data_IF_968976100187
#
_entry.id   IF_968976100187
#
_cell.length_a   1.000
_cell.length_b   1.000
_cell.length_c   1.000
_cell.angle_alpha   90.00
_cell.angle_beta   90.00
_cell.angle_gamma   90.00
#
_symmetry.space_group_name_H-M   'P 1'
#
loop_
_entity.id
_entity.type
_entity.pdbx_description
1 polymer ?
#
# COMPACT_ATOMS: atom_id res chain seq x y z
N UNK A 1 11.77 12.74 16.26
CA UNK A 1 12.02 13.06 14.67
C UNK A 1 13.18 11.54 14.75
N UNK A 2 13.38 11.45 13.20
CA UNK A 2 14.52 10.61 13.07
C UNK A 2 15.51 11.00 12.58
N UNK A 3 16.87 10.68 13.39
CA UNK A 3 18.13 11.21 12.68
C UNK A 3 18.83 10.81 11.26
N UNK A 4 19.61 11.71 11.17
CA UNK A 4 19.93 11.44 9.57
C UNK A 4 21.59 10.17 10.36
N UNK A 5 21.37 9.08 9.15
CA UNK A 5 21.85 8.18 9.32
C UNK A 5 21.05 6.93 9.84
N UNK A 6 20.23 6.86 10.41
CA UNK A 6 19.36 5.86 10.97
C UNK A 6 19.35 4.83 10.29
N UNK A 7 20.08 3.53 10.59
CA UNK A 7 19.93 2.61 9.56
C UNK A 7 18.22 1.93 10.24
N UNK A 8 17.79 1.26 9.08
CA UNK A 8 16.36 0.54 9.53
C UNK A 8 16.48 -0.81 8.40
N UNK A 9 16.32 -1.48 9.57
CA UNK A 9 16.61 -3.31 9.12
C UNK A 9 15.19 -3.76 8.43
N UNK A 10 15.57 -4.41 7.36
CA UNK A 10 14.12 -4.94 6.42
C UNK A 10 14.25 -6.07 6.68
N UNK A 11 12.83 -6.85 7.23
CA UNK A 11 12.63 -8.17 7.60
C UNK A 11 11.24 -8.92 6.60
N UNK A 12 11.47 -9.54 6.08
CA UNK A 12 10.27 -10.47 5.39
C UNK A 12 8.87 -10.56 5.89
N UNK A 13 8.38 -10.30 5.69
CA UNK A 13 6.66 -11.19 6.16
C UNK A 13 6.14 -12.56 6.44
N UNK A 14 7.37 -12.91 6.66
CA UNK A 14 6.99 -14.48 7.02
C UNK A 14 8.06 -14.42 8.17
N UNK A 15 8.98 -13.22 8.23
CA UNK A 15 9.94 -13.91 9.21
C UNK A 15 9.14 -12.72 10.57
N UNK A 16 8.80 -11.60 9.44
CA UNK A 16 7.50 -10.77 10.79
C UNK A 16 6.58 -11.58 11.74
N UNK A 17 5.72 -12.69 10.52
CA UNK A 17 4.48 -13.46 11.12
C UNK A 17 5.21 -14.30 12.08
N UNK A 18 5.92 -14.91 11.86
CA UNK A 18 7.24 -15.65 12.80
C UNK A 18 6.93 -15.49 14.67
N UNK A 19 7.90 -13.93 14.32
CA UNK A 19 7.77 -13.60 15.84
C UNK A 19 6.57 -12.75 16.40
N UNK A 20 5.55 -12.85 15.63
CA UNK A 20 4.39 -12.36 16.37
C UNK A 20 3.45 -13.46 16.42
N UNK A 21 3.90 -14.74 15.83
CA UNK A 21 3.44 -16.11 16.86
C UNK A 21 3.76 -15.97 18.00
N UNK A 22 5.32 -16.32 17.94
CA UNK A 22 6.09 -16.18 18.72
C UNK A 22 5.83 -15.04 20.03
N UNK A 23 5.86 -14.23 20.27
CA UNK A 23 4.84 -13.25 21.30
C UNK A 23 3.69 -13.27 21.07
N UNK A 24 2.80 -13.78 21.02
CA UNK A 24 1.27 -14.42 21.04
C UNK A 24 1.37 -15.93 22.39
N UNK A 25 2.29 -16.26 22.01
CA UNK A 25 2.57 -17.39 22.79
C UNK A 25 3.83 -17.20 23.72
N UNK A 26 4.73 -16.49 24.08
CA UNK A 26 5.60 -16.23 25.11
C UNK A 26 5.60 -15.07 25.20
N UNK A 27 5.04 -13.89 24.77
CA UNK A 27 5.12 -12.68 25.61
C UNK A 27 6.15 -11.67 24.56
N UNK A 28 5.95 -10.75 24.40
CA UNK A 28 7.03 -10.08 23.89
C UNK A 28 8.19 -9.93 24.32
N UNK A 29 8.45 -9.53 25.44
CA UNK A 29 10.04 -9.40 26.31
C UNK A 29 10.84 -10.73 25.31
N UNK A 30 10.04 -12.10 25.93
CA UNK A 30 10.74 -13.23 25.77
C UNK A 30 11.11 -13.52 24.33
N UNK A 31 10.70 -12.95 23.70
CA UNK A 31 10.49 -12.99 22.16
C UNK A 31 11.35 -12.08 21.20
N UNK A 32 11.66 -11.14 22.06
CA UNK A 32 12.72 -9.70 21.93
C UNK A 32 13.55 -10.54 22.22
N UNK A 33 13.74 -10.50 23.08
CA UNK A 33 15.57 -11.67 23.56
C UNK A 33 15.62 -12.51 22.34
N UNK A 34 15.15 -13.21 22.21
CA UNK A 34 15.26 -14.83 21.37
C UNK A 34 15.21 -14.37 20.17
N UNK A 35 14.51 -13.22 19.37
CA UNK A 35 14.85 -12.73 17.90
C UNK A 35 15.97 -11.77 17.36
N UNK A 36 16.31 -11.33 19.34
CA UNK A 36 17.35 -9.78 18.99
C UNK A 36 16.84 -8.64 18.49
N UNK A 37 15.44 -8.50 18.76
CA UNK A 37 14.31 -7.74 18.25
C UNK A 37 13.91 -6.81 19.12
N UNK A 38 13.96 -4.93 19.12
CA UNK A 38 13.27 -4.19 20.12
C UNK A 38 12.04 -4.77 20.51
N UNK A 39 11.27 -4.70 21.53
CA UNK A 39 10.19 -4.52 21.84
C UNK A 39 9.25 -3.88 21.54
N UNK A 40 9.46 -2.53 21.32
CA UNK A 40 8.96 -1.41 20.61
C UNK A 40 8.67 -1.96 18.75
N UNK A 41 9.62 -2.32 18.30
CA UNK A 41 9.22 -2.96 16.98
C UNK A 41 8.62 -4.18 16.95
N UNK A 42 7.88 -5.29 17.93
CA UNK A 42 7.40 -6.33 17.77
C UNK A 42 5.73 -5.38 18.30
N UNK A 43 5.18 -4.51 19.15
CA UNK A 43 4.58 -3.86 19.51
C UNK A 43 4.24 -3.02 18.26
N UNK A 44 5.21 -2.46 17.31
CA UNK A 44 4.64 -1.99 16.18
C UNK A 44 3.67 -2.77 14.94
N UNK A 45 4.59 -4.19 14.71
CA UNK A 45 4.05 -4.50 13.90
C UNK A 45 2.93 -5.41 14.45
N UNK A 46 2.75 -6.11 15.99
CA UNK A 46 1.06 -6.19 16.29
C UNK A 46 0.06 -5.39 16.10
N UNK A 47 0.37 -4.08 16.50
CA UNK A 47 -0.49 -2.16 16.06
C UNK A 47 -0.91 -2.46 14.51
N UNK A 48 0.06 -3.07 13.63
CA UNK A 48 0.12 -2.70 12.32
C UNK A 48 -0.70 -4.13 11.65
N UNK A 49 -0.48 -5.28 12.39
CA UNK A 49 -1.65 -6.73 12.34
C UNK A 49 -2.55 -6.39 12.83
N UNK A 50 -3.11 -5.55 13.63
CA UNK A 50 -4.56 -5.45 13.96
C UNK A 50 -5.43 -4.74 12.92
N UNK A 51 -4.16 -3.47 12.44
CA UNK A 51 -5.35 -2.89 11.82
C UNK A 51 -5.06 -3.36 10.09
N UNK A 52 -4.56 -4.17 9.62
CA UNK A 52 -4.70 -4.47 8.27
C UNK A 52 -3.24 -4.28 8.04
N UNK A 53 -2.79 -3.22 7.89
CA UNK A 53 -1.77 -2.51 7.55
C UNK A 53 -0.17 -3.58 7.28
N UNK A 54 0.11 -4.69 7.42
CA UNK A 54 0.95 -5.81 7.10
C UNK A 54 0.57 -6.03 5.48
N UNK A 55 -0.66 -6.09 4.90
CA UNK A 55 -0.05 -6.79 4.25
C UNK A 55 -0.40 -5.39 2.69
N UNK A 56 -0.43 -4.65 3.31
CA UNK A 56 -0.44 -3.62 1.81
C UNK A 56 0.05 -2.45 1.74
N UNK A 57 1.41 -2.05 0.85
CA UNK A 57 1.91 -0.80 0.41
C UNK A 57 0.70 -0.13 0.47
N UNK A 58 0.40 0.90 1.29
CA UNK A 58 -0.52 1.95 1.34
C UNK A 58 -0.21 2.54 0.19
N UNK A 59 -0.54 2.65 -0.93
CA UNK A 59 -0.46 3.16 -2.36
C UNK A 59 -0.37 4.69 -1.87
N UNK A 60 0.62 5.22 -2.33
CA UNK A 60 1.36 6.69 -1.51
C UNK A 60 1.00 6.98 -2.84
N UNK A 61 0.18 8.17 -2.28
CA UNK A 61 -0.50 9.24 -3.61
C UNK A 61 -1.96 9.34 -3.17
N UNK A 62 -2.79 10.60 -3.95
CA UNK A 62 -4.16 10.21 -4.22
C UNK A 62 -4.62 9.49 -4.37
N UNK A 63 -6.14 8.73 -4.18
CA UNK A 63 -6.67 7.75 -4.18
C UNK A 63 -7.19 8.30 -5.47
N UNK A 64 -7.17 7.53 -6.76
CA UNK A 64 -8.08 7.90 -7.47
C UNK A 64 -9.30 7.18 -8.05
N UNK A 65 -10.14 8.25 -7.34
CA UNK A 65 -11.78 8.15 -7.46
C UNK A 65 -13.05 7.43 -8.79
N UNK A 66 -11.68 7.38 -9.92
CA UNK A 66 -12.67 7.12 -11.34
C UNK A 66 -12.17 6.14 -11.52
N UNK A 67 -13.09 5.19 -12.04
CA UNK A 67 -13.68 4.27 -13.02
C UNK A 67 -13.41 4.70 -14.12
N UNK A 68 -12.40 5.47 -15.12
CA UNK A 68 -12.76 5.96 -16.37
C UNK A 68 -13.61 4.67 -17.29
N UNK A 69 -14.68 4.71 -18.10
CA UNK A 69 -15.19 3.98 -18.80
C UNK A 69 -14.64 4.89 -19.83
N UNK A 70 -13.36 4.44 -20.79
CA UNK A 70 -12.70 4.75 -22.07
C UNK A 70 -13.68 4.41 -23.31
N UNK A 71 -14.54 3.14 -23.28
CA UNK A 71 -15.12 3.08 -24.65
C UNK A 71 -16.26 4.18 -24.82
N UNK A 72 -17.12 4.39 -23.31
CA UNK A 72 -18.28 5.38 -23.34
C UNK A 72 -17.35 6.85 -23.96
N UNK A 73 -16.58 6.75 -23.43
CA UNK A 73 -15.46 8.38 -23.60
C UNK A 73 -15.00 8.47 -25.46
N UNK A 74 -14.84 7.32 -25.79
CA UNK A 74 -13.95 7.46 -26.86
C UNK A 74 -15.48 7.32 -28.13
N UNK A 75 -16.55 6.95 -27.72
CA UNK A 75 -17.63 6.84 -28.54
C UNK A 75 -18.19 8.01 -28.86
N UNK A 76 -18.26 8.67 -27.54
CA UNK A 76 -18.09 10.66 -27.55
C UNK A 76 -17.96 11.43 -28.41
N UNK A 77 -16.35 10.82 -28.10
CA UNK A 77 -15.37 12.10 -29.13
C UNK A 77 -15.11 11.61 -30.53
N UNK A 78 -15.47 10.12 -30.66
CA UNK A 78 -15.97 9.95 -32.45
C UNK A 78 -17.13 10.13 -32.88
N UNK A 79 -18.20 10.14 -32.22
CA UNK A 79 -19.35 10.64 -32.82
C UNK A 79 -19.32 12.70 -32.74
N UNK A 80 -18.56 13.28 -31.64
CA UNK A 80 -18.48 14.72 -32.42
C UNK A 80 -17.54 15.09 -33.12
N UNK A 81 -16.28 14.17 -33.07
CA UNK A 81 -15.64 13.94 -34.57
C UNK A 81 -16.11 14.30 -35.84
N UNK A 82 -17.03 13.37 -35.71
CA UNK A 82 -18.04 13.30 -36.88
C UNK A 82 -18.57 14.94 -37.42
N UNK A 83 -19.53 14.84 -36.16
CA UNK A 83 -20.13 16.31 -36.34
C UNK A 83 -19.80 17.60 -36.78
N UNK A 84 -17.93 17.81 -36.09
CA UNK A 84 -17.20 19.05 -36.51
C UNK A 84 -16.88 18.75 -38.13
N UNK A 85 -16.75 17.57 -38.70
CA UNK A 85 -16.17 17.48 -39.81
C UNK A 85 -16.99 17.39 -41.07
N UNK A 86 -18.92 17.41 -40.88
CA UNK A 86 -19.60 17.38 -41.18
C UNK A 86 -19.90 18.95 -41.41
N UNK A 87 -19.62 20.58 -40.22
CA UNK A 87 -19.75 21.18 -40.04
C UNK A 87 -19.01 21.70 -40.55
N UNK A 88 -17.60 21.77 -41.14
CA UNK A 88 -16.74 22.09 -41.17
C UNK A 88 -16.29 22.05 -43.20
N UNK A 89 -17.30 21.34 -43.84
CA UNK A 89 -17.26 20.67 -45.26
C UNK A 89 -15.94 20.23 -45.48
N UNK A 90 -15.34 19.65 -44.43
CA UNK A 90 -14.23 18.82 -44.70
C UNK A 90 -14.47 16.81 -45.43
N UNK A 91 -15.14 17.04 -46.53
CA UNK A 91 -15.24 16.00 -47.28
C UNK A 91 -13.49 15.59 -48.07
#
# INVERSE_FOLDING_TARGET
MVSKGQKFNKYTDSFINEVLESSRKYGNKITAEKYGITNNTIGTWRYKYKNHQIAIKNKKGRQKNTEKNYKERYEILKKFMEFLANQEGLK
#
